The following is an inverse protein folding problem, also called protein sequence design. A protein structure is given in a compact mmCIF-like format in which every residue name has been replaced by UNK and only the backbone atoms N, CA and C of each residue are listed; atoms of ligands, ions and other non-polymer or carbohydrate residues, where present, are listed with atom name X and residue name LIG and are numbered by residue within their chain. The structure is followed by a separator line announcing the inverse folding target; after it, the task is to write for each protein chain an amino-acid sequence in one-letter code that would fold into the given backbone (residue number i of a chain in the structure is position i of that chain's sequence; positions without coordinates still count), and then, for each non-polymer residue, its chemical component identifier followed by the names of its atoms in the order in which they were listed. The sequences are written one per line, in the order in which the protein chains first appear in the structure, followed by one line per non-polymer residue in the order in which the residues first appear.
data_IF_196040986239
#
_entry.id   IF_196040986239
#
_cell.length_a   1.000
_cell.length_b   1.000
_cell.length_c   1.000
_cell.angle_alpha   90.00
_cell.angle_beta   90.00
_cell.angle_gamma   90.00
#
_symmetry.space_group_name_H-M   'P 1'
#
loop_
_entity.id
_entity.type
_entity.pdbx_description
1 polymer ?
#
# COMPACT_ATOMS: atom_id res chain seq x y z
N UNK A 1 7.71 -15.33 15.63
CA UNK A 1 7.11 -14.22 15.70
C UNK A 1 5.93 -14.65 16.79
N UNK A 2 5.01 -13.92 17.24
CA UNK A 2 3.86 -13.90 17.90
C UNK A 2 2.56 -13.95 17.05
N UNK A 3 1.85 -15.05 16.75
CA UNK A 3 0.19 -14.59 15.70
C UNK A 3 -0.21 -13.27 16.23
N UNK A 4 -0.49 -12.90 14.82
CA UNK A 4 -0.89 -11.47 14.97
C UNK A 4 -2.53 -10.89 14.80
N UNK A 5 -3.10 -11.96 14.45
CA UNK A 5 -4.34 -12.75 13.86
C UNK A 5 -5.32 -11.69 15.29
N UNK A 6 -6.36 -10.98 14.38
CA UNK A 6 -7.31 -10.34 15.42
C UNK A 6 -8.73 -10.08 14.56
N UNK A 7 -9.71 -9.36 14.90
CA UNK A 7 -10.58 -9.29 14.68
C UNK A 7 -10.87 -8.80 12.91
N UNK A 8 -9.65 -7.92 12.46
CA UNK A 8 -9.71 -7.37 10.64
C UNK A 8 -8.93 -8.17 10.44
N UNK A 9 -7.68 -9.01 10.86
CA UNK A 9 -6.58 -9.38 10.24
C UNK A 9 -6.59 -10.87 10.15
N UNK A 10 -5.73 -11.53 9.23
CA UNK A 10 -5.15 -12.98 9.65
C UNK A 10 -3.78 -12.76 9.32
N UNK A 11 -3.16 -13.62 10.44
CA UNK A 11 -1.62 -13.93 10.09
C UNK A 11 -1.12 -15.06 9.67
N UNK A 12 -0.36 -15.22 8.24
CA UNK A 12 -0.75 -16.36 7.57
C UNK A 12 1.20 -16.36 7.62
N UNK A 13 1.49 -17.28 7.86
CA UNK A 13 2.79 -18.04 8.17
C UNK A 13 2.64 -19.72 7.00
N UNK A 14 3.57 -19.62 5.89
CA UNK A 14 3.24 -20.42 4.95
C UNK A 14 4.62 -20.34 4.20
N UNK A 15 5.50 -21.81 3.88
CA UNK A 15 6.63 -21.82 3.39
C UNK A 15 7.88 -20.74 3.41
N UNK A 16 7.38 -20.78 4.65
CA UNK A 16 9.07 -19.51 4.89
C UNK A 16 8.76 -18.22 4.65
N UNK A 17 7.02 -17.86 4.05
CA UNK A 17 7.26 -16.24 3.95
C UNK A 17 5.98 -16.17 5.22
N UNK A 18 5.70 -14.80 5.44
CA UNK A 18 4.80 -14.39 6.65
C UNK A 18 4.60 -13.10 6.11
N UNK A 19 3.30 -12.67 6.39
CA UNK A 19 2.41 -11.86 5.40
C UNK A 19 0.77 -12.03 6.60
N UNK A 20 0.50 -10.33 6.17
CA UNK A 20 -1.28 -10.43 6.49
C UNK A 20 -2.05 -10.48 5.42
N UNK A 21 -3.76 -10.81 5.48
CA UNK A 21 -4.32 -10.26 4.90
C UNK A 21 -6.05 -9.84 5.41
N UNK A 22 -6.65 -8.87 5.12
CA UNK A 22 -7.30 -8.09 5.86
C UNK A 22 -8.72 -8.95 5.75
N UNK A 23 -9.25 -9.52 6.62
CA UNK A 23 -10.80 -10.12 6.88
C UNK A 23 -12.01 -9.72 5.82
N UNK A 24 -11.61 -8.20 5.57
CA UNK A 24 -12.73 -7.32 4.86
C UNK A 24 -12.64 -7.85 3.75
N UNK A 25 -11.09 -7.75 3.04
CA UNK A 25 -11.00 -7.98 1.91
C UNK A 25 -10.92 -9.56 1.17
N UNK A 26 -10.90 -10.74 1.78
CA UNK A 26 -10.83 -11.36 1.92
C UNK A 26 -12.35 -12.73 1.88
N UNK A 27 -13.37 -11.52 2.06
CA UNK A 27 -14.86 -11.88 1.36
C UNK A 27 -14.93 -12.08 0.20
N UNK A 28 -13.87 -11.79 -1.13
CA UNK A 28 -13.92 -11.17 -2.47
C UNK A 28 -13.14 -12.01 -2.88
N UNK A 29 -13.74 -13.61 -3.59
CA UNK A 29 -12.08 -14.52 -3.51
C UNK A 29 -11.70 -14.09 -5.07
N UNK A 30 -12.06 -13.33 -5.40
CA UNK A 30 -11.68 -12.45 -6.90
C UNK A 30 -10.42 -11.34 -6.90
N UNK A 31 -10.16 -11.18 -5.71
CA UNK A 31 -8.76 -10.86 -5.42
C UNK A 31 -7.91 -11.12 -4.97
N UNK A 32 -6.66 -11.29 -4.64
CA UNK A 32 -5.43 -11.73 -4.16
C UNK A 32 -5.22 -10.02 -3.03
N UNK A 33 -4.67 -10.34 -2.31
CA UNK A 33 -3.95 -9.43 -1.69
C UNK A 33 -2.81 -9.34 0.00
N UNK A 34 -1.88 -9.16 -0.35
CA UNK A 34 -0.86 -9.33 1.48
C UNK A 34 -0.43 -8.06 1.46
N UNK A 35 -0.07 -7.86 3.08
CA UNK A 35 1.16 -7.23 3.62
C UNK A 35 2.12 -8.07 4.19
N UNK A 36 3.07 -8.29 3.49
CA UNK A 36 4.76 -8.78 3.84
C UNK A 36 4.70 -8.66 4.96
N UNK A 37 5.33 -9.25 5.78
CA UNK A 37 5.84 -8.82 7.25
C UNK A 37 7.66 -9.67 6.56
N UNK A 38 8.67 -8.38 7.36
CA UNK A 38 9.88 -8.64 7.59
C UNK A 38 10.15 -9.98 8.39
N UNK A 39 11.18 -10.89 8.08
CA UNK A 39 11.26 -12.14 8.64
C UNK A 39 12.65 -12.13 8.23
N UNK A 40 13.62 -13.56 8.44
CA UNK A 40 14.49 -13.88 8.08
C UNK A 40 14.58 -14.70 6.31
N UNK A 41 13.55 -14.90 5.78
CA UNK A 41 13.22 -15.14 4.36
C UNK A 41 13.10 -14.18 3.28
N UNK A 42 12.64 -13.36 3.90
CA UNK A 42 11.90 -12.00 3.17
C UNK A 42 12.48 -10.73 3.51
N UNK A 43 12.89 -9.98 2.41
CA UNK A 43 13.62 -8.73 2.60
C UNK A 43 13.41 -8.46 1.44
N UNK A 44 13.02 -7.37 1.73
CA UNK A 44 12.07 -6.05 0.37
C UNK A 44 12.73 -4.71 0.38
N UNK A 45 14.30 -4.34 0.93
CA UNK A 45 14.77 -3.14 1.01
C UNK A 45 14.79 -3.17 -0.55
N UNK A 46 15.06 -1.79 -0.45
CA UNK A 46 15.20 -0.69 -1.72
C UNK A 46 16.59 -0.73 -2.07
N UNK A 47 17.31 -0.99 -1.21
CA UNK A 47 19.44 -0.38 -1.17
C UNK A 47 19.60 -1.51 -1.01
N UNK A 48 19.19 -2.88 -1.13
CA UNK A 48 19.31 -3.84 -0.74
C UNK A 48 20.21 -5.09 -1.52
N UNK A 49 20.27 -6.45 -0.98
CA UNK A 49 20.96 -6.94 -2.17
C UNK A 49 19.83 -7.45 -3.23
N UNK A 50 19.98 -7.11 -4.62
CA UNK A 50 19.40 -7.38 -5.36
C UNK A 50 18.77 -8.83 -5.83
N UNK A 51 19.70 -9.57 -5.49
CA UNK A 51 19.56 -10.92 -5.11
C UNK A 51 18.15 -11.49 -4.18
N UNK A 52 18.44 -11.24 -3.35
CA UNK A 52 17.42 -11.09 -2.02
C UNK A 52 16.22 -10.57 -2.37
N UNK A 53 16.27 -9.04 -3.04
CA UNK A 53 15.13 -8.87 -3.04
C UNK A 53 14.05 -9.87 -4.38
N UNK A 54 15.10 -10.13 -5.25
CA UNK A 54 14.04 -11.14 -6.21
C UNK A 54 13.84 -12.24 -5.98
N UNK A 55 14.45 -12.75 -4.84
CA UNK A 55 14.29 -14.34 -4.33
C UNK A 55 12.56 -14.13 -3.08
N UNK A 56 12.68 -12.48 -2.65
CA UNK A 56 11.72 -12.27 -1.74
C UNK A 56 10.60 -12.38 -2.78
N UNK A 57 10.60 -11.92 -3.48
CA UNK A 57 9.32 -11.88 -4.89
C UNK A 57 9.15 -13.17 -5.40
N UNK A 58 9.48 -13.57 -5.47
CA UNK A 58 9.84 -15.09 -5.86
C UNK A 58 8.78 -15.87 -4.94
N UNK A 59 9.73 -16.17 -3.77
CA UNK A 59 8.81 -16.48 -2.63
C UNK A 59 7.07 -16.27 -2.12
N UNK A 60 6.92 -14.71 -2.48
CA UNK A 60 5.83 -14.48 -2.02
C UNK A 60 4.99 -14.09 -3.32
N UNK A 61 5.56 -14.49 -4.66
CA UNK A 61 4.46 -14.81 -5.53
C UNK A 61 3.88 -16.43 -5.91
N UNK A 62 4.49 -17.27 -4.89
CA UNK A 62 4.30 -19.06 -4.98
C UNK A 62 3.63 -18.98 -4.07
N UNK A 63 3.89 -18.38 -2.92
CA UNK A 63 3.13 -18.15 -1.53
C UNK A 63 1.37 -17.91 -2.03
N UNK A 64 1.49 -16.47 -2.61
CA UNK A 64 0.17 -16.34 -3.38
C UNK A 64 -0.41 -16.53 -4.79
N UNK A 65 0.78 -17.53 -5.59
CA UNK A 65 0.02 -18.19 -6.82
C UNK A 65 -0.13 -17.18 -7.46
N UNK A 66 0.59 -16.07 -8.01
CA UNK A 66 0.53 -14.92 -8.33
C UNK A 66 2.30 -14.56 -9.85
N UNK A 67 2.09 -14.54 -10.65
CA UNK A 67 2.64 -14.23 -12.13
C UNK A 67 3.98 -13.14 -11.52
N UNK A 68 4.67 -13.12 -11.03
CA UNK A 68 5.78 -12.33 -10.64
C UNK A 68 6.34 -11.40 -12.05
N UNK A 69 5.44 -11.57 -13.04
CA UNK A 69 5.69 -10.45 -14.45
C UNK A 69 4.54 -9.57 -14.76
N UNK A 70 3.59 -9.74 -13.64
CA UNK A 70 2.36 -9.10 -13.73
C UNK A 70 2.56 -8.18 -12.78
N UNK A 71 3.33 -8.05 -11.66
CA UNK A 71 3.73 -6.84 -10.91
C UNK A 71 4.13 -5.59 -11.24
N UNK A 72 3.95 -5.07 -10.84
CA UNK A 72 3.91 -3.41 -11.26
C UNK A 72 4.14 -2.44 -10.04
N UNK A 73 5.22 -2.04 -10.18
CA UNK A 73 5.59 -1.13 -8.61
C UNK A 73 6.38 0.14 -9.02
N UNK A 74 6.12 0.98 -8.85
CA UNK A 74 6.46 2.64 -8.92
C UNK A 74 7.75 2.72 -7.95
N UNK A 75 8.01 3.36 -8.44
CA UNK A 75 9.40 4.22 -8.24
C UNK A 75 8.83 5.29 -7.20
N UNK A 76 8.69 5.28 -5.42
CA UNK A 76 8.58 5.97 -4.76
C UNK A 76 9.05 7.21 -4.02
N UNK A 77 9.15 7.85 -3.94
CA UNK A 77 9.71 9.40 -3.34
C UNK A 77 8.81 10.58 -2.80
N UNK A 78 7.83 9.88 -2.06
CA UNK A 78 6.73 10.27 -1.09
C UNK A 78 6.10 11.46 -1.64
N UNK A 79 5.64 11.62 -2.58
CA UNK A 79 4.64 12.38 -3.29
C UNK A 79 3.44 11.88 -3.10
N UNK A 80 2.41 13.17 -4.05
CA UNK A 80 0.92 12.33 -3.96
C UNK A 80 0.41 12.21 -5.14
N UNK A 81 1.24 11.57 -6.05
CA UNK A 81 0.84 11.10 -7.61
C UNK A 81 0.61 9.89 -7.47
N UNK A 82 -0.94 9.39 -8.27
CA UNK A 82 -1.33 8.55 -8.12
C UNK A 82 -1.68 7.94 -9.66
N UNK A 83 -0.89 6.71 -10.49
CA UNK A 83 -1.06 6.77 -11.92
C UNK A 83 -2.12 5.31 -11.93
N UNK A 84 -3.09 5.31 -13.08
CA UNK A 84 -3.69 4.53 -13.98
C UNK A 84 -2.55 3.33 -14.31
N UNK A 85 -2.94 2.31 -14.16
CA UNK A 85 -2.20 1.08 -14.80
C UNK A 85 -3.14 0.27 -15.61
N UNK A 86 -2.30 0.70 -16.62
CA UNK A 86 -2.95 -0.37 -18.14
C UNK A 86 -2.71 -1.53 -18.61
N UNK A 87 -1.08 -1.95 -18.13
CA UNK A 87 -0.40 -3.03 -18.95
C UNK A 87 0.60 -3.23 -17.40
N UNK A 88 1.08 -4.20 -17.52
CA UNK A 88 2.13 -4.88 -16.41
C UNK A 88 3.52 -4.53 -17.21
N UNK A 89 3.70 -3.78 -18.02
CA UNK A 89 4.92 -3.73 -18.73
C UNK A 89 5.47 -2.10 -18.66
N UNK A 90 4.48 -0.95 -17.85
CA UNK A 90 4.82 -0.09 -17.88
C UNK A 90 5.47 0.35 -16.46
N UNK A 91 5.94 1.57 -16.17
CA UNK A 91 7.15 2.09 -15.37
C UNK A 91 6.32 3.08 -14.93
N UNK A 92 6.66 3.39 -13.93
CA UNK A 92 6.17 4.45 -13.34
C UNK A 92 6.87 5.20 -11.96
N UNK A 93 7.50 6.71 -12.16
CA UNK A 93 8.50 7.61 -11.97
C UNK A 93 7.75 8.74 -11.24
N UNK A 94 8.40 8.76 -9.58
CA UNK A 94 7.58 9.63 -8.68
C UNK A 94 6.27 9.58 -8.47
N UNK A 95 5.74 8.43 -8.54
CA UNK A 95 4.19 8.29 -8.24
C UNK A 95 4.32 6.82 -6.76
N UNK A 96 3.41 7.03 -5.66
CA UNK A 96 3.68 6.51 -4.51
C UNK A 96 1.93 5.97 -4.70
N UNK A 97 1.56 5.77 -5.56
CA UNK A 97 -0.10 4.92 -5.60
C UNK A 97 -0.37 4.76 -6.67
N UNK A 98 -0.83 3.29 -7.19
CA UNK A 98 -1.36 3.08 -8.58
C UNK A 98 -2.86 2.25 -8.37
N UNK A 99 -3.41 2.77 -9.60
CA UNK A 99 -4.91 1.80 -9.21
C UNK A 99 -5.15 1.25 -10.36
N UNK A 100 -5.82 0.15 -11.01
CA UNK A 100 -6.11 -0.66 -12.31
C UNK A 100 -7.94 -0.93 -11.96
N UNK A 101 -8.16 -1.84 -12.97
CA UNK A 101 -9.29 -2.23 -13.27
C UNK A 101 -8.91 -3.77 -14.46
N UNK A 102 -7.30 -3.59 -14.45
CA UNK A 102 -7.32 -4.81 -15.48
C UNK A 102 -7.56 -6.11 -14.30
N UNK A 103 -7.35 -7.34 -15.30
CA UNK A 103 -7.54 -8.25 -14.44
C UNK A 103 -6.26 -8.88 -14.77
N UNK A 104 -5.77 -9.25 -13.70
CA UNK A 104 -3.75 -10.18 -13.72
C UNK A 104 -3.05 -9.44 -13.52
N UNK A 105 -3.34 -8.25 -13.06
CA UNK A 105 -2.40 -7.12 -12.67
C UNK A 105 -2.65 -6.96 -11.71
N UNK A 106 -1.00 -7.47 -10.74
CA UNK A 106 -0.71 -7.27 -9.45
C UNK A 106 0.12 -5.51 -9.01
N UNK A 107 -0.35 -4.91 -8.24
CA UNK A 107 -0.01 -3.82 -7.60
C UNK A 107 0.68 -3.64 -6.76
N UNK A 108 1.93 -3.31 -6.65
CA UNK A 108 3.29 -3.39 -5.18
C UNK A 108 3.74 -1.93 -4.70
N UNK A 109 3.25 -1.81 -3.43
CA UNK A 109 3.78 -0.45 -2.79
C UNK A 109 4.73 -0.84 -1.77
N UNK A 110 6.02 -0.20 -1.57
CA UNK A 110 6.81 -0.70 -0.27
C UNK A 110 6.70 0.64 0.74
N UNK A 111 6.63 0.18 1.75
CA UNK A 111 6.95 0.84 3.39
C UNK A 111 7.34 0.35 4.56
N UNK A 112 7.93 0.55 5.15
CA UNK A 112 9.10 0.50 6.37
C UNK A 112 8.02 1.30 7.73
N UNK A 113 7.89 2.18 7.56
CA UNK A 113 7.09 2.95 8.67
C UNK A 113 5.88 3.70 8.10
N UNK A 114 5.63 4.44 6.48
CA UNK A 114 4.63 4.98 6.36
C UNK A 114 3.49 4.39 6.11
N UNK A 115 2.42 4.80 6.59
CA UNK A 115 1.07 3.71 5.54
C UNK A 115 1.04 3.67 4.26
N UNK A 116 0.39 2.53 4.18
CA UNK A 116 0.09 1.82 2.86
C UNK A 116 -1.30 1.56 2.46
N UNK A 117 -2.27 1.97 2.03
CA UNK A 117 -3.60 1.81 1.86
C UNK A 117 -4.04 0.93 0.80
N UNK A 118 -4.69 -0.02 0.66
CA UNK A 118 -5.03 -1.03 -0.03
C UNK A 118 -6.54 -0.87 -0.22
N UNK A 119 -6.52 -0.18 -1.64
CA UNK A 119 -8.43 0.10 -1.97
C UNK A 119 -9.19 -1.10 -3.04
N UNK A 120 -10.34 -1.01 -2.95
CA UNK A 120 -11.18 -2.06 -3.90
C UNK A 120 -12.74 -1.40 -3.53
N UNK A 121 -13.17 -1.58 -5.08
CA UNK A 121 -14.33 -0.95 -5.35
C UNK A 121 -14.57 -2.87 -6.06
N UNK A 122 -15.61 -3.48 -5.45
CA UNK A 122 -16.31 -4.43 -5.30
C UNK A 122 -17.42 -5.07 -6.97
N UNK A 123 -17.70 -3.29 -6.80
CA UNK A 123 -18.43 -3.27 -8.07
C UNK A 123 -18.24 -3.13 -9.54
N UNK A 124 -16.87 -2.21 -10.00
CA UNK A 124 -15.81 -1.25 -10.74
C UNK A 124 -15.01 -2.67 -10.94
N UNK A 125 -14.42 -3.51 -9.76
CA UNK A 125 -13.53 -4.39 -9.96
C UNK A 125 -12.19 -3.21 -10.04
N UNK A 126 -12.10 -2.46 -9.16
CA UNK A 126 -10.72 -1.69 -9.70
C UNK A 126 -10.05 -1.72 -8.10
N UNK A 127 -9.32 -1.92 -8.11
CA UNK A 127 -8.14 -2.46 -6.97
C UNK A 127 -7.05 -1.18 -6.48
N UNK A 128 -6.54 -0.82 -5.60
CA UNK A 128 -5.48 0.61 -5.43
C UNK A 128 -4.35 0.07 -4.35
N UNK A 129 -3.34 0.52 -5.20
CA UNK A 129 -1.84 0.39 -3.98
C UNK A 129 -1.43 1.18 -3.58
N UNK A 130 -1.71 2.12 -2.31
CA UNK A 130 -1.38 3.61 -2.10
C UNK A 130 -0.22 3.45 -0.73
N UNK A 131 0.82 4.46 -1.46
CA UNK A 131 2.15 4.42 -0.42
C UNK A 131 1.78 6.26 0.17
N UNK A 132 1.13 6.03 1.27
CA UNK A 132 0.89 7.31 1.98
C UNK A 132 2.11 7.58 3.28
N UNK A 133 3.27 7.98 2.39
CA UNK A 133 4.28 8.74 3.31
C UNK A 133 3.60 10.39 4.16
N UNK A 134 4.51 10.78 5.01
CA UNK A 134 4.30 11.77 5.96
C UNK A 134 3.47 13.37 4.75
N UNK A 135 4.19 13.05 3.57
CA UNK A 135 4.09 13.89 2.47
C UNK A 135 2.93 13.81 1.84
N UNK A 136 2.50 12.29 1.20
CA UNK A 136 1.58 12.24 0.52
C UNK A 136 -0.01 12.58 1.58
N UNK A 137 0.66 12.24 2.87
CA UNK A 137 -0.78 11.92 3.45
C UNK A 137 -0.87 13.63 3.58
N UNK A 138 -0.23 14.53 4.21
CA UNK A 138 -0.81 15.91 4.18
C UNK A 138 -0.93 16.06 2.74
N UNK A 139 -0.40 15.37 1.54
CA UNK A 139 -1.11 16.47 0.53
C UNK A 139 -2.63 15.27 -0.03
N UNK A 140 -2.91 14.55 1.16
CA UNK A 140 -4.26 13.50 1.10
C UNK A 140 -4.08 12.79 -0.13
N UNK A 141 -2.91 11.96 -0.62
CA UNK A 141 -2.67 10.95 -1.78
C UNK A 141 -4.27 10.04 -1.32
N UNK A 142 -4.48 9.55 -0.30
CA UNK A 142 -5.71 8.74 -0.27
C UNK A 142 -6.61 9.23 -0.49
N UNK A 143 -7.38 10.64 -0.74
CA UNK A 143 -8.52 11.66 -1.41
C UNK A 143 -7.90 11.24 -2.88
N UNK A 144 -7.15 11.57 -3.04
CA UNK A 144 -6.44 11.68 -4.71
C UNK A 144 -6.78 10.29 -5.21
N UNK A 145 -6.21 9.54 -4.48
CA UNK A 145 -6.51 7.80 -5.03
C UNK A 145 -7.75 7.39 -5.37
N UNK A 146 -9.05 7.65 -4.34
CA UNK A 146 -10.20 7.81 -4.53
C UNK A 146 -10.86 8.30 -5.82
N UNK A 147 -10.66 9.80 -5.61
CA UNK A 147 -10.96 10.97 -6.28
C UNK A 147 -10.83 10.21 -7.81
N UNK A 148 -9.43 9.54 -8.01
CA UNK A 148 -8.91 9.14 -9.44
C UNK A 148 -9.49 7.52 -9.69
N UNK A 149 -10.18 7.06 -8.95
CA UNK A 149 -11.41 5.84 -8.90
C UNK A 149 -12.56 6.10 -9.48
N UNK A 150 -13.24 7.23 -9.06
CA UNK A 150 -13.95 7.74 -8.96
C UNK A 150 -13.80 7.99 -10.54
N UNK A 151 -12.98 8.98 -11.54
CA UNK A 151 -12.88 9.43 -12.24
C UNK A 151 -12.78 9.11 -13.57
N UNK A 152 -11.85 7.84 -13.12
CA UNK A 152 -11.33 7.10 -14.29
C UNK A 152 -12.12 5.74 -14.77
N UNK A 153 -13.17 5.32 -13.15
CA UNK A 153 -13.56 4.01 -13.46
C UNK A 153 -15.37 4.15 -13.11
N UNK A 154 -15.85 5.39 -12.67
CA UNK A 154 -17.00 5.52 -12.40
C UNK A 154 -17.00 5.08 -11.12
N UNK A 155 -15.58 5.13 -9.50
CA UNK A 155 -16.16 4.20 -8.74
C UNK A 155 -17.43 5.08 -8.18
N UNK A 156 -18.20 4.49 -6.96
CA UNK A 156 -18.76 5.25 -5.93
C UNK A 156 -17.80 5.48 -4.93
N UNK A 157 -17.54 6.44 -3.77
CA UNK A 157 -16.45 5.95 -2.87
C UNK A 157 -17.59 5.34 -1.80
N UNK A 158 -18.89 5.37 -2.16
CA UNK A 158 -19.46 4.00 -0.52
C UNK A 158 -19.41 2.39 -0.65
N UNK A 159 -19.15 2.70 -2.30
CA UNK A 159 -18.59 1.36 -2.52
C UNK A 159 -17.12 0.77 -2.78
N UNK A 160 -16.15 2.16 -2.17
CA UNK A 160 -14.56 1.66 -1.73
C UNK A 160 -14.84 0.81 -0.45
N UNK A 161 -13.72 0.05 -0.70
CA UNK A 161 -13.13 -0.80 0.82
C UNK A 161 -11.82 -0.02 0.58
N UNK A 162 -11.44 0.12 2.01
CA UNK A 162 -9.93 1.00 2.03
C UNK A 162 -9.72 0.37 3.51
N UNK A 163 -8.36 -0.58 3.28
CA UNK A 163 -7.34 -1.50 4.64
C UNK A 163 -6.42 -0.51 4.88
N UNK A 164 -6.25 0.46 5.87
CA UNK A 164 -4.86 0.30 6.15
C UNK A 164 -4.21 -0.32 6.82
N UNK A 165 -3.03 -0.23 6.02
CA UNK A 165 -1.82 -1.23 6.51
C UNK A 165 -0.68 -0.94 7.71
N UNK A 166 -0.31 -1.60 8.54
CA UNK A 166 0.16 -1.83 9.70
C UNK A 166 1.45 -0.37 9.55
N UNK A 167 1.60 0.77 10.31
CA UNK A 167 2.49 1.96 10.26
C UNK A 167 2.96 2.04 11.34
N UNK A 168 3.64 3.23 11.74
CA UNK A 168 4.32 3.43 12.69
C UNK A 168 3.33 4.73 13.09
N UNK A 169 3.31 4.53 14.50
CA UNK A 169 2.45 5.07 15.49
C UNK A 169 2.71 6.47 16.05
N UNK A 170 1.86 7.57 16.32
CA UNK A 170 2.47 8.99 16.80
C UNK A 170 3.23 8.66 18.12
N UNK A 171 3.53 7.71 19.05
CA UNK A 171 4.03 6.94 19.99
C UNK A 171 5.66 6.79 19.42
N UNK A 172 5.76 6.94 18.42
CA UNK A 172 7.39 6.77 17.80
C UNK A 172 7.80 7.54 16.73
N UNK A 173 7.09 7.61 16.00
CA UNK A 173 6.91 8.73 14.69
C UNK A 173 7.82 9.85 15.23
N UNK A 174 8.94 9.74 15.26
CA UNK A 174 9.92 11.27 15.20
C UNK A 174 9.56 12.06 14.39
N UNK A 175 9.99 13.43 14.61
CA UNK A 175 9.48 14.29 13.24
C UNK A 175 10.60 15.77 13.50
N UNK A 176 11.29 15.81 12.68
CA UNK A 176 11.73 17.08 12.51
C UNK A 176 11.03 18.67 12.11
N UNK A 177 12.08 19.54 12.22
CA UNK A 177 11.21 20.66 12.13
C UNK A 177 10.74 20.92 11.20
N UNK A 178 11.37 20.62 9.97
CA UNK A 178 11.06 20.59 8.45
C UNK A 178 9.29 19.90 7.93
N UNK A 179 9.57 18.81 8.94
CA UNK A 179 8.01 18.41 8.79
C UNK A 179 6.86 19.17 9.88
N UNK A 180 6.81 19.77 10.97
CA UNK A 180 6.71 20.31 11.16
C UNK A 180 6.03 22.04 10.67
N UNK A 181 7.17 22.64 10.51
CA UNK A 181 7.05 23.73 9.26
C UNK A 181 6.23 23.67 8.05
N UNK A 182 5.70 22.70 7.50
CA UNK A 182 4.82 22.32 6.46
C UNK A 182 3.64 21.97 7.09
N UNK A 183 3.69 20.91 7.81
CA UNK A 183 2.15 21.23 8.67
C UNK A 183 1.31 22.15 9.11
N UNK A 184 2.12 23.15 9.26
CA UNK A 184 1.96 24.78 9.98
C UNK A 184 1.28 25.20 8.76
N UNK A 185 2.11 25.22 7.26
CA UNK A 185 1.44 26.10 6.18
C UNK A 185 0.56 25.40 5.69
N UNK A 186 -0.05 23.83 5.44
CA UNK A 186 -1.31 23.58 5.40
C UNK A 186 -2.87 24.32 5.99
N UNK A 187 -2.52 24.94 7.33
CA UNK A 187 -3.64 25.62 7.85
C UNK A 187 -4.64 24.90 8.23
N UNK A 188 -5.10 23.94 7.86
CA UNK A 188 -5.90 22.72 8.13
C UNK A 188 -6.11 21.89 9.41
N UNK A 189 -7.16 22.17 10.39
CA UNK A 189 -7.35 21.58 11.62
C UNK A 189 -7.17 20.43 11.64
N UNK A 190 -6.45 19.54 10.39
CA UNK A 190 -6.46 17.89 10.23
C UNK A 190 -5.02 17.56 11.19
N UNK A 191 -4.31 18.48 11.20
CA UNK A 191 -2.70 18.83 11.58
C UNK A 191 -2.43 18.47 12.87
N UNK A 192 -3.44 19.19 13.87
CA UNK A 192 -3.42 19.26 15.31
C UNK A 192 -3.65 17.71 15.68
N UNK A 193 -4.54 16.43 14.92
CA UNK A 193 -4.53 15.64 15.47
C UNK A 193 -3.65 14.73 15.12
N UNK A 194 -2.97 14.49 13.82
CA UNK A 194 -1.55 13.69 13.84
C UNK A 194 -0.65 13.96 14.67
N UNK A 195 -0.54 15.12 15.07
CA UNK A 195 0.97 15.78 16.55
C UNK A 195 0.47 16.45 17.39
N UNK A 196 -0.99 15.85 18.22
CA UNK A 196 -1.49 15.73 19.62
C UNK A 196 -0.43 14.42 20.29
N UNK A 197 0.19 15.13 21.35
CA UNK A 197 0.71 13.96 22.90
C UNK A 197 -0.62 14.00 23.25
#
# INVERSE_FOLDING_TARGET
MKDLSNETIVHIKKDGVEYIQFKRLLEYPEIQHCYTLRNDNLDFKIDGDIQVLETSYEKICDALKIDKKKIVKPIQTHTDNVEVVTSASEQFKEVDGLITNKENITLSTSSADCTSLLLYDPIKKVIGSIHSGWKGTLQRIGQKAVKKMIDEFGCNPEDIICCICPHIRKCHFEVEDACFGSCFRLRTGHCRQVFKS
#
